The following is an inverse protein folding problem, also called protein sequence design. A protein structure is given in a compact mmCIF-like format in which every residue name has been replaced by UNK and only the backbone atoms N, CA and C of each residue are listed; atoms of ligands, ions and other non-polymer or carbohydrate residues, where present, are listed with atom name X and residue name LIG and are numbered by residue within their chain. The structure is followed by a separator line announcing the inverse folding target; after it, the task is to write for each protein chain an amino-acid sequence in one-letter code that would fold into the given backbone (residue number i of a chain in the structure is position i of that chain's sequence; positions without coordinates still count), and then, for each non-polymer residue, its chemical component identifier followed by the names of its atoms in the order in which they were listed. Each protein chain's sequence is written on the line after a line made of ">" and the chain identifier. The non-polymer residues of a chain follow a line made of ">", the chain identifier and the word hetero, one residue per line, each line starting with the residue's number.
data_IF_857159791522
#
_entry.id   IF_857159791522
#
_cell.length_a   1.000
_cell.length_b   1.000
_cell.length_c   1.000
_cell.angle_alpha   90.00
_cell.angle_beta   90.00
_cell.angle_gamma   90.00
#
_symmetry.space_group_name_H-M   'P 1'
#
loop_
_entity.id
_entity.type
_entity.pdbx_description
1 polymer ?
#
# COMPACT_ATOMS: atom_id res chain seq x y z
N UNK A 1 -6.89 -5.29 -15.53
CA UNK A 1 -6.72 -4.24 -14.96
C UNK A 1 -6.01 -4.42 -16.70
N UNK A 2 -5.52 -2.78 -17.10
CA UNK A 2 -4.70 -2.41 -17.98
C UNK A 2 -3.33 -2.72 -17.78
N UNK A 3 -2.96 -3.36 -19.04
CA UNK A 3 -1.50 -3.84 -19.30
C UNK A 3 -0.04 -2.59 -19.37
N UNK A 4 -0.02 -1.93 -18.64
CA UNK A 4 0.67 -0.85 -18.15
C UNK A 4 2.15 -1.14 -18.34
N UNK A 5 2.53 -2.17 -17.90
CA UNK A 5 3.80 -2.27 -18.22
C UNK A 5 4.77 -2.35 -19.46
N UNK A 6 4.13 -1.99 -20.50
CA UNK A 6 4.48 -1.91 -21.71
C UNK A 6 3.64 -0.59 -22.39
N UNK A 7 3.57 0.56 -21.14
CA UNK A 7 3.36 1.99 -21.71
C UNK A 7 4.12 2.66 -21.91
N UNK A 8 4.13 3.74 -22.72
CA UNK A 8 5.47 4.70 -22.68
C UNK A 8 5.70 5.23 -20.92
N UNK A 9 6.64 5.65 -20.92
CA UNK A 9 7.19 6.48 -19.51
C UNK A 9 6.36 7.09 -19.25
N UNK A 10 6.04 8.28 -19.77
CA UNK A 10 4.95 9.23 -19.40
C UNK A 10 3.29 8.55 -19.30
N UNK A 11 3.02 7.65 -19.89
CA UNK A 11 1.46 6.89 -19.97
C UNK A 11 1.47 6.48 -18.39
N UNK A 12 2.83 5.90 -17.83
CA UNK A 12 3.44 4.84 -16.34
C UNK A 12 3.19 5.83 -15.47
N UNK A 13 4.07 7.38 -15.90
CA UNK A 13 4.08 8.30 -14.69
C UNK A 13 2.56 8.81 -14.24
N UNK A 14 2.14 8.93 -15.65
CA UNK A 14 0.78 9.46 -15.22
C UNK A 14 -0.33 8.96 -14.56
N UNK A 15 -0.68 7.74 -14.54
CA UNK A 15 -0.74 6.60 -13.68
C UNK A 15 -0.49 5.90 -12.67
N UNK A 16 0.96 6.41 -12.16
CA UNK A 16 1.55 6.57 -10.81
C UNK A 16 1.00 7.69 -10.52
N UNK A 17 1.47 9.00 -10.54
CA UNK A 17 0.59 10.15 -10.08
C UNK A 17 -0.92 10.13 -9.72
N UNK A 18 -1.82 9.50 -10.53
CA UNK A 18 -3.07 9.52 -10.09
C UNK A 18 -3.30 7.97 -9.10
N UNK A 19 -2.86 7.03 -8.92
CA UNK A 19 -2.55 6.23 -7.94
C UNK A 19 -2.35 6.51 -6.71
N UNK A 20 -1.08 7.60 -6.52
CA UNK A 20 -0.81 8.11 -5.40
C UNK A 20 -1.51 9.32 -4.80
N UNK A 21 -2.18 9.75 -6.14
CA UNK A 21 -3.36 11.03 -4.86
C UNK A 21 -4.39 10.14 -4.65
N UNK A 22 -5.08 9.20 -4.89
CA UNK A 22 -5.92 8.17 -4.81
C UNK A 22 -5.56 7.29 -3.23
N UNK A 23 -4.41 6.91 -2.96
CA UNK A 23 -3.58 6.15 -1.99
C UNK A 23 -3.94 6.86 -0.65
N UNK A 24 -3.43 8.79 -1.29
CA UNK A 24 -2.73 9.44 0.23
C UNK A 24 -4.46 9.80 0.76
N UNK A 25 -5.46 10.03 -0.64
CA UNK A 25 -6.52 10.31 0.09
C UNK A 25 -7.45 9.55 0.68
N UNK A 26 -7.12 8.02 0.40
CA UNK A 26 -7.86 6.89 1.09
C UNK A 26 -7.10 6.82 2.64
N UNK A 27 -5.88 7.07 2.57
CA UNK A 27 -5.03 7.00 3.85
C UNK A 27 -5.19 7.56 4.96
N UNK A 28 -5.54 9.19 4.23
CA UNK A 28 -5.84 10.34 5.49
C UNK A 28 -7.70 9.87 6.05
N UNK A 29 -8.59 9.06 5.40
CA UNK A 29 -9.79 9.43 5.05
C UNK A 29 -9.79 7.75 6.25
N UNK A 30 -8.83 7.04 6.29
CA UNK A 30 -8.95 5.43 6.46
C UNK A 30 -8.33 4.94 7.51
N UNK A 31 -7.00 5.09 7.83
CA UNK A 31 -5.83 5.03 8.41
C UNK A 31 -5.92 5.50 10.12
N UNK A 32 -6.07 5.54 10.91
CA UNK A 32 -5.70 6.07 11.88
C UNK A 32 -4.06 6.55 12.30
N UNK A 33 -3.36 5.67 11.65
CA UNK A 33 -1.74 5.81 11.93
C UNK A 33 -1.17 6.85 11.37
N UNK A 34 -1.94 6.79 9.88
CA UNK A 34 -1.40 8.22 9.00
C UNK A 34 -2.44 9.65 8.99
N UNK A 35 -3.65 9.46 9.70
CA UNK A 35 -4.27 10.61 10.31
C UNK A 35 -2.94 11.63 11.02
N UNK A 36 -2.62 10.25 11.94
CA UNK A 36 -1.75 10.99 13.31
C UNK A 36 -0.34 11.60 12.55
N UNK A 37 -0.23 10.83 11.90
CA UNK A 37 1.38 11.31 10.74
C UNK A 37 0.89 12.65 10.14
N UNK A 38 -0.03 12.55 9.03
CA UNK A 38 -0.36 14.01 8.86
C UNK A 38 -0.46 15.15 9.40
N UNK A 39 -1.21 14.91 10.69
CA UNK A 39 -1.33 15.84 11.78
C UNK A 39 -0.52 16.56 12.11
N UNK A 40 0.42 15.76 12.93
CA UNK A 40 1.86 15.77 13.38
C UNK A 40 2.72 16.48 12.86
N UNK A 41 2.98 16.22 11.26
CA UNK A 41 4.10 16.82 10.48
C UNK A 41 3.35 17.81 9.90
N UNK A 42 2.15 18.48 9.79
CA UNK A 42 1.38 19.49 9.52
C UNK A 42 1.47 19.33 7.91
N UNK A 43 1.38 17.78 7.30
CA UNK A 43 1.36 17.20 5.96
C UNK A 43 -0.27 17.70 5.34
N UNK A 44 -0.34 19.03 4.60
CA UNK A 44 -1.06 19.06 3.42
C UNK A 44 -1.32 17.94 2.17
N UNK A 45 -2.28 16.63 2.20
CA UNK A 45 -2.13 15.86 1.54
C UNK A 45 -2.36 16.29 0.11
N UNK A 46 -3.12 17.63 0.10
CA UNK A 46 -3.70 18.18 -1.13
C UNK A 46 -2.28 18.65 -1.87
N UNK A 47 -0.90 18.71 -1.33
CA UNK A 47 0.15 19.59 -2.03
C UNK A 47 0.71 18.07 -2.57
N UNK A 48 0.40 16.72 -2.17
CA UNK A 48 1.12 15.33 -2.81
C UNK A 48 0.66 14.90 -4.36
N UNK A 49 0.61 15.15 -5.04
CA UNK A 49 0.04 15.00 -6.61
C UNK A 49 0.71 14.60 -7.81
N UNK A 50 1.77 14.11 -7.10
CA UNK A 50 3.13 13.60 -7.96
C UNK A 50 4.19 12.32 -7.54
N UNK A 51 4.63 11.17 -8.02
CA UNK A 51 5.51 10.68 -7.32
C UNK A 51 6.56 11.22 -6.58
N UNK A 52 6.69 12.52 -7.37
CA UNK A 52 8.33 13.43 -6.61
C UNK A 52 8.22 13.89 -5.04
N UNK A 53 6.85 14.15 -4.72
CA UNK A 53 6.01 14.85 -3.55
C UNK A 53 6.09 13.90 -2.70
N UNK A 54 6.29 12.73 -2.75
CA UNK A 54 6.37 11.89 -2.02
C UNK A 54 8.05 11.99 -0.78
N UNK A 55 8.81 12.95 -1.39
CA UNK A 55 9.78 13.42 -0.59
C UNK A 55 9.12 14.31 0.77
N UNK A 56 8.08 14.75 0.89
CA UNK A 56 7.19 15.59 1.89
C UNK A 56 6.53 14.17 2.77
N UNK A 57 6.15 13.41 2.52
CA UNK A 57 6.19 12.52 4.00
C UNK A 57 7.01 11.95 4.44
N UNK A 58 7.11 11.71 5.78
CA UNK A 58 7.73 10.73 6.19
C UNK A 58 8.15 9.36 6.35
N UNK A 59 8.83 8.47 6.16
CA UNK A 59 8.97 7.21 6.33
C UNK A 59 8.14 6.44 7.51
N UNK A 60 7.62 5.83 7.13
CA UNK A 60 7.04 4.35 8.45
C UNK A 60 8.39 3.28 8.64
N UNK A 61 8.45 3.12 9.70
CA UNK A 61 9.65 2.23 9.92
C UNK A 61 9.22 1.05 10.59
N UNK A 62 9.48 -0.18 11.23
CA UNK A 62 9.27 -1.35 11.07
C UNK A 62 8.47 -1.65 12.51
N UNK A 63 9.33 -0.54 13.05
CA UNK A 63 8.80 0.14 14.57
C UNK A 63 7.25 0.23 14.66
N UNK A 64 6.94 1.27 13.88
CA UNK A 64 5.65 1.92 14.09
C UNK A 64 4.68 0.65 14.10
N UNK A 65 4.97 -0.37 12.50
CA UNK A 65 4.00 -1.40 12.61
C UNK A 65 4.29 -2.17 13.41
N UNK A 66 4.70 -2.56 14.33
CA UNK A 66 5.11 -3.24 15.05
C UNK A 66 4.46 -2.39 16.55
N UNK A 67 4.56 -1.08 16.78
CA UNK A 67 3.51 -0.57 17.91
C UNK A 67 1.75 -0.19 17.54
N UNK A 68 1.96 0.15 16.19
CA UNK A 68 0.66 0.61 15.87
C UNK A 68 -0.27 -0.36 14.51
N UNK A 69 0.27 -1.89 14.90
CA UNK A 69 -0.36 -2.53 14.27
C UNK A 69 -1.70 -2.60 13.49
N UNK A 70 -2.37 -2.42 14.65
CA UNK A 70 -4.20 -2.27 13.87
C UNK A 70 -4.71 -0.84 13.56
N UNK A 71 -3.76 0.47 13.80
CA UNK A 71 -4.03 1.86 13.53
C UNK A 71 -3.53 1.94 11.59
N UNK A 72 -2.96 1.11 11.06
CA UNK A 72 -2.99 0.62 9.89
C UNK A 72 -3.79 -0.15 8.87
N UNK A 73 -4.94 -0.84 9.48
CA UNK A 73 -6.12 -1.24 8.87
C UNK A 73 -6.61 -0.20 8.53
N UNK A 74 -7.16 -0.10 6.88
CA UNK A 74 -8.43 1.17 6.28
C UNK A 74 -9.70 0.61 6.46
N UNK A 75 -9.50 -0.95 6.75
CA UNK A 75 -10.97 -1.55 6.63
C UNK A 75 -11.34 -2.04 8.32
N UNK A 76 -12.81 -2.02 8.55
CA UNK A 76 -12.88 -2.91 9.66
C UNK A 76 -12.33 -4.16 9.41
N UNK A 77 -12.18 -5.21 10.94
CA UNK A 77 -11.60 -6.23 10.59
C UNK A 77 -12.41 -7.26 10.26
N UNK A 78 -13.67 -7.21 10.23
CA UNK A 78 -14.99 -7.73 9.64
C UNK A 78 -14.31 -8.19 8.21
N UNK A 79 -13.86 -7.25 7.22
CA UNK A 79 -13.73 -7.12 5.98
C UNK A 79 -12.12 -7.80 5.87
N UNK A 80 -11.65 -8.32 6.88
CA UNK A 80 -10.80 -8.87 6.85
C UNK A 80 -10.52 -10.26 6.29
N UNK A 81 -10.49 -10.89 5.60
CA UNK A 81 -10.56 -12.70 4.90
C UNK A 81 -8.84 -13.65 5.41
N UNK A 82 -7.95 -12.92 5.24
CA UNK A 82 -6.79 -13.44 6.04
C UNK A 82 -5.51 -12.67 6.69
N UNK A 83 -4.77 -13.21 7.78
CA UNK A 83 -3.99 -12.34 8.09
C UNK A 83 -2.63 -12.99 8.23
N UNK A 84 -1.24 -12.42 7.84
CA UNK A 84 0.09 -12.50 7.49
C UNK A 84 0.72 -12.27 8.31
N UNK A 85 1.44 -12.59 9.03
CA UNK A 85 1.86 -12.50 10.39
C UNK A 85 3.82 -12.59 9.37
N UNK A 86 4.26 -11.41 9.89
CA UNK A 86 6.24 -11.86 9.94
C UNK A 86 6.64 -11.79 11.17
N UNK A 87 7.45 -12.98 11.91
CA UNK A 87 8.26 -13.16 12.92
C UNK A 87 9.44 -11.87 12.67
N UNK A 88 9.10 -11.51 14.06
CA UNK A 88 9.99 -10.18 14.26
C UNK A 88 11.12 -11.09 14.73
N UNK A 89 12.49 -10.44 14.85
CA UNK A 89 13.65 -11.06 16.01
C UNK A 89 13.84 -10.61 17.67
N UNK A 90 12.62 -9.89 17.86
CA UNK A 90 12.69 -8.91 18.78
C UNK A 90 11.28 -8.48 19.76
N UNK A 91 10.46 -9.68 19.67
CA UNK A 91 9.22 -9.63 20.33
C UNK A 91 7.52 -10.07 19.93
N UNK A 92 7.37 -8.89 19.60
CA UNK A 92 5.81 -8.56 18.72
C UNK A 92 5.95 -8.77 17.02
N UNK A 93 5.32 -9.68 16.52
CA UNK A 93 5.20 -10.22 14.94
C UNK A 93 4.60 -8.55 14.54
N UNK A 94 4.93 -8.26 13.50
CA UNK A 94 3.64 -7.43 12.30
C UNK A 94 3.04 -8.40 11.46
N UNK A 95 1.66 -7.53 11.55
CA UNK A 95 0.56 -8.61 10.73
C UNK A 95 0.03 -7.68 9.76
N UNK A 96 -0.35 -8.29 8.91
CA UNK A 96 -0.94 -7.81 7.79
C UNK A 96 -2.11 -8.62 7.60
N UNK A 97 -3.46 -7.34 8.02
CA UNK A 97 -4.76 -7.86 7.37
C UNK A 97 -5.23 -7.91 5.70
N UNK A 98 -5.21 -8.75 5.10
CA UNK A 98 -5.87 -8.45 3.74
C UNK A 98 -7.65 -9.08 3.58
N UNK A 99 -7.89 -8.40 2.56
CA UNK A 99 -9.44 -8.44 2.02
C UNK A 99 -9.49 -9.27 0.97
N UNK A 100 -10.33 -9.80 0.56
CA UNK A 100 -10.82 -10.37 -0.36
C UNK A 100 -10.06 -9.68 -1.84
N UNK A 101 -10.17 -9.04 -1.60
CA UNK A 101 -9.41 -7.78 -3.02
C UNK A 101 -7.88 -7.43 -2.99
N UNK A 102 -7.36 -7.67 -1.84
CA UNK A 102 -5.91 -7.52 -1.88
C UNK A 102 -5.78 -8.73 -2.13
N UNK A 103 -6.02 -9.96 -1.70
CA UNK A 103 -5.33 -11.32 -2.03
C UNK A 103 -5.94 -11.34 -3.74
N UNK A 104 -6.57 -10.92 -4.00
CA UNK A 104 -7.03 -11.36 -5.53
C UNK A 104 -6.22 -10.03 -6.33
N UNK A 105 -5.76 -8.85 -6.23
CA UNK A 105 -4.68 -8.04 -6.42
C UNK A 105 -3.15 -8.98 -6.60
N UNK A 106 -2.94 -9.43 -5.13
CA UNK A 106 -1.85 -9.80 -5.14
C UNK A 106 -1.56 -11.37 -6.04
N UNK A 107 -2.80 -12.29 -5.96
CA UNK A 107 -3.02 -13.20 -7.22
C UNK A 107 -2.86 -12.81 -8.55
N UNK A 108 -3.24 -11.65 -9.32
CA UNK A 108 -3.19 -10.80 -10.40
C UNK A 108 -1.54 -10.45 -10.68
N UNK A 109 -0.80 -10.07 -9.44
CA UNK A 109 0.78 -9.84 -9.70
C UNK A 109 1.40 -11.20 -9.73
N UNK A 110 1.43 -12.44 -8.98
CA UNK A 110 1.93 -13.42 -8.85
C UNK A 110 1.90 -13.74 -10.59
N UNK A 111 0.86 -13.98 -10.94
CA UNK A 111 0.36 -14.55 -12.61
C UNK A 111 1.23 -13.46 -13.05
N UNK A 112 1.51 -12.55 -13.26
CA UNK A 112 2.03 -11.51 -14.24
C UNK A 112 3.50 -11.90 -13.85
N UNK A 113 4.11 -12.13 -12.81
CA UNK A 113 5.78 -12.18 -12.35
C UNK A 113 5.79 -13.58 -12.70
N UNK A 114 4.91 -14.79 -12.56
CA UNK A 114 5.08 -16.27 -13.35
C UNK A 114 4.71 -15.88 -15.11
N UNK A 115 3.86 -15.44 -15.34
CA UNK A 115 4.22 -15.08 -16.77
C UNK A 115 5.56 -14.31 -17.56
N UNK A 116 5.98 -13.56 -16.90
CA UNK A 116 6.77 -12.97 -16.80
C UNK A 116 8.21 -13.92 -17.17
N UNK A 117 8.23 -15.10 -15.96
CA UNK A 117 9.20 -16.04 -15.98
C UNK A 117 9.15 -17.22 -17.07
N UNK A 118 8.22 -16.89 -17.93
CA UNK A 118 8.02 -17.81 -18.92
C UNK A 118 6.78 -18.86 -18.32
N UNK A 119 6.29 -19.14 -17.23
CA UNK A 119 5.35 -19.90 -17.20
C UNK A 119 3.81 -20.00 -17.38
N UNK A 120 3.14 -20.56 -17.97
CA UNK A 120 1.71 -20.70 -19.09
C UNK A 120 0.88 -21.04 -18.19
N UNK A 121 -0.59 -21.37 -18.37
CA UNK A 121 -1.46 -22.37 -17.95
C UNK A 121 -1.22 -23.69 -18.61
N UNK A 122 -1.08 -24.85 -17.99
CA UNK A 122 -0.90 -26.39 -18.54
C UNK A 122 -1.80 -26.37 -19.38
#
# INVERSE_FOLDING_TARGET
>A
MKDIEFESIDTIKAFQDEKLRKAVLYLKEHSPYYQRLFEKCHININNIRQIEDLVNIPFTDKKDLQIFNEDFLCVPKEKIIDYITTSGTLGEPVTFGCTEIDLQRLAYNEKKSFSCAGLHPG
#
